data_IF_393750173884
#
_entry.id   IF_393750173884
#
_cell.length_a   1.000
_cell.length_b   1.000
_cell.length_c   1.000
_cell.angle_alpha   90.00
_cell.angle_beta   90.00
_cell.angle_gamma   90.00
#
_symmetry.space_group_name_H-M   'P 1'
#
loop_
_entity.id
_entity.type
_entity.pdbx_description
1 polymer ?
#
# COMPACT_ATOMS: atom_id res chain seq x y z
N UNK A 1 -6.32 -18.54 14.86
CA UNK A 1 -6.89 -17.01 14.91
C UNK A 1 -6.12 -15.88 16.30
N UNK A 2 -5.62 -14.91 15.74
CA UNK A 2 -5.50 -14.16 16.74
C UNK A 2 -3.79 -14.21 17.75
N UNK A 3 -2.56 -14.26 16.94
CA UNK A 3 -1.23 -13.59 17.70
C UNK A 3 -1.28 -12.12 17.85
N UNK A 4 -1.35 -11.35 17.40
CA UNK A 4 -1.28 -9.90 16.79
C UNK A 4 -2.09 -8.82 18.03
N UNK A 5 -3.02 -9.76 18.97
CA UNK A 5 -4.08 -8.62 20.00
C UNK A 5 -3.48 -7.99 20.88
N UNK A 6 -2.12 -7.89 21.28
CA UNK A 6 -1.87 -7.86 22.37
C UNK A 6 -1.07 -6.61 22.21
N UNK A 7 -0.52 -5.62 21.53
CA UNK A 7 0.30 -4.91 21.38
C UNK A 7 -0.25 -3.54 20.90
N UNK A 8 -0.54 -2.58 21.41
CA UNK A 8 -0.72 -1.43 20.70
C UNK A 8 0.65 -0.51 21.49
N UNK A 9 1.03 -0.04 19.75
CA UNK A 9 2.24 0.95 19.51
C UNK A 9 1.88 2.50 20.06
N UNK A 10 2.55 3.25 20.79
CA UNK A 10 2.40 4.51 21.14
C UNK A 10 3.26 5.52 20.24
N UNK A 11 2.65 5.77 19.48
CA UNK A 11 3.08 6.84 18.58
C UNK A 11 3.00 8.25 18.82
N UNK A 12 4.02 8.90 18.39
CA UNK A 12 4.51 10.13 19.09
C UNK A 12 3.29 10.62 16.95
N UNK A 13 2.54 10.95 16.82
CA UNK A 13 2.21 11.49 15.60
C UNK A 13 1.93 12.96 15.56
N UNK A 14 1.99 13.76 14.60
CA UNK A 14 1.06 15.33 14.23
C UNK A 14 -0.40 15.05 14.40
N UNK A 15 -0.71 16.24 14.86
CA UNK A 15 -2.29 16.41 15.45
C UNK A 15 -2.94 16.48 13.75
N UNK A 16 -3.07 16.81 13.17
CA UNK A 16 -3.76 16.51 11.49
C UNK A 16 -3.43 15.11 11.18
N UNK A 17 -2.61 14.19 11.53
CA UNK A 17 -2.19 13.07 11.40
C UNK A 17 -3.22 11.90 12.28
N UNK A 18 -3.57 12.32 13.21
CA UNK A 18 -4.26 11.13 14.07
C UNK A 18 -5.14 11.90 13.90
N UNK A 19 -6.39 13.30 13.18
CA UNK A 19 -7.10 12.83 13.27
C UNK A 19 -7.61 12.82 11.55
N UNK A 20 -6.89 12.43 10.77
CA UNK A 20 -7.22 11.81 9.66
C UNK A 20 -6.93 10.28 9.53
N UNK A 21 -6.63 9.41 10.76
CA UNK A 21 -6.41 8.38 10.97
C UNK A 21 -7.70 8.12 11.79
N UNK A 22 -8.52 8.58 12.64
CA UNK A 22 -9.76 8.48 13.58
C UNK A 22 -10.48 8.69 12.41
N UNK A 23 -10.54 9.96 11.65
CA UNK A 23 -11.68 9.80 10.76
C UNK A 23 -12.07 8.49 9.77
N UNK A 24 -10.73 8.35 8.90
CA UNK A 24 -10.33 6.92 8.27
C UNK A 24 -11.11 5.33 9.28
N UNK A 25 -10.98 5.57 10.24
CA UNK A 25 -11.07 4.66 10.82
C UNK A 25 -12.73 4.27 11.32
N UNK A 26 -13.00 5.46 11.50
CA UNK A 26 -15.06 5.39 11.72
C UNK A 26 -15.62 5.24 10.19
N UNK A 27 -14.94 5.76 9.41
CA UNK A 27 -15.39 5.19 7.94
C UNK A 27 -15.45 3.74 7.72
N UNK A 28 -14.49 2.82 8.29
CA UNK A 28 -14.35 1.57 7.63
C UNK A 28 -14.75 0.59 8.82
N UNK A 29 -15.25 1.30 9.91
CA UNK A 29 -15.89 0.75 11.46
C UNK A 29 -14.93 0.07 11.87
N UNK A 30 -13.80 0.61 12.19
CA UNK A 30 -12.82 -0.11 12.92
C UNK A 30 -12.03 0.63 13.97
N UNK A 31 -11.22 0.06 14.68
CA UNK A 31 -10.45 0.76 15.95
C UNK A 31 -9.11 2.02 15.09
N UNK A 32 -8.86 2.86 15.62
CA UNK A 32 -7.67 3.78 15.37
C UNK A 32 -6.48 2.58 15.11
N UNK A 33 -6.29 2.05 15.74
CA UNK A 33 -4.95 0.55 16.32
C UNK A 33 -5.14 -0.13 14.66
N UNK A 34 -6.48 -0.73 15.06
CA UNK A 34 -6.78 -1.75 13.83
C UNK A 34 -6.34 -0.97 12.48
N UNK A 35 -6.43 0.20 12.43
CA UNK A 35 -6.39 0.82 10.95
C UNK A 35 -4.57 1.27 10.80
N UNK A 36 -4.64 1.53 11.87
CA UNK A 36 -2.88 1.63 11.75
C UNK A 36 -2.50 0.54 11.55
N UNK A 37 -2.51 -0.33 12.01
CA UNK A 37 -1.86 -1.88 11.49
C UNK A 37 -2.39 -2.26 10.33
N UNK A 38 -3.30 -1.79 9.66
CA UNK A 38 -3.85 -2.23 8.44
C UNK A 38 -3.18 -1.53 7.57
N UNK A 39 -2.95 -0.24 7.83
CA UNK A 39 -2.28 0.35 6.87
C UNK A 39 -1.01 0.21 6.67
N UNK A 40 -0.01 -0.49 7.78
CA UNK A 40 1.20 -0.51 7.74
C UNK A 40 1.32 -2.37 7.05
N UNK A 41 0.64 -3.28 7.44
CA UNK A 41 0.50 -4.41 6.54
C UNK A 41 0.66 -4.28 5.15
N UNK A 42 -0.50 -3.13 4.45
CA UNK A 42 -0.52 -3.10 3.39
C UNK A 42 0.68 -2.45 2.83
N UNK A 43 1.62 -1.49 3.68
CA UNK A 43 2.85 -1.03 3.21
C UNK A 43 3.81 -1.95 2.66
N UNK A 44 3.75 -3.03 3.53
CA UNK A 44 4.51 -4.66 3.27
C UNK A 44 4.09 -5.49 1.55
N UNK A 45 3.03 -5.36 1.30
CA UNK A 45 2.81 -5.89 0.60
C UNK A 45 3.19 -5.41 -1.02
N UNK A 46 4.01 -5.49 -1.60
CA UNK A 46 4.85 -5.35 -2.91
C UNK A 46 3.23 -5.59 -4.18
N UNK A 47 3.11 -4.30 -4.07
CA UNK A 47 1.70 -3.73 -4.74
C UNK A 47 2.21 -3.74 -6.26
N UNK A 48 2.62 -4.71 -7.31
CA UNK A 48 2.78 -4.57 -8.37
C UNK A 48 0.82 -4.72 -9.36
N UNK A 49 -0.21 -5.04 -7.91
CA UNK A 49 -1.41 -4.65 -8.02
C UNK A 49 -1.96 -3.54 -9.14
N UNK A 50 -1.13 -2.34 -8.63
CA UNK A 50 -1.57 -1.16 -9.90
C UNK A 50 -1.17 -1.73 -11.40
N UNK A 51 0.08 -2.33 -11.67
CA UNK A 51 0.05 -2.39 -13.23
C UNK A 51 -1.15 -3.26 -13.90
N UNK A 52 -1.72 -4.08 -12.44
CA UNK A 52 -3.01 -4.80 -13.81
C UNK A 52 -4.55 -3.98 -13.88
N UNK A 53 -4.41 -2.59 -13.28
CA UNK A 53 -5.17 -1.86 -13.34
C UNK A 53 -4.54 -0.72 -14.67
N UNK A 54 -3.50 -0.71 -15.26
CA UNK A 54 -3.10 0.01 -16.38
C UNK A 54 -3.31 -0.30 -17.43
N UNK A 55 -3.73 0.23 -18.51
CA UNK A 55 -3.64 -0.46 -19.92
C UNK A 55 -2.41 -0.65 -20.61
N UNK A 56 -2.52 -1.87 -20.66
CA UNK A 56 -1.27 -3.00 -21.54
C UNK A 56 -0.67 -2.31 -22.67
N UNK A 57 -1.36 -1.13 -23.08
CA UNK A 57 -0.66 -0.39 -24.31
C UNK A 57 0.47 0.89 -23.24
N UNK A 58 -0.22 1.13 -22.30
CA UNK A 58 0.37 2.20 -21.73
C UNK A 58 2.10 1.75 -21.25
N UNK A 59 1.55 0.43 -20.73
CA UNK A 59 2.44 -0.55 -20.03
C UNK A 59 4.05 -0.67 -21.21
N UNK A 60 3.32 -1.19 -22.78
CA UNK A 60 4.47 -1.11 -23.91
C UNK A 60 4.58 -0.28 -24.20
N UNK A 61 4.31 0.74 -24.18
CA UNK A 61 5.22 2.25 -24.76
C UNK A 61 5.69 2.82 -23.54
N UNK A 62 5.94 2.70 -21.79
CA UNK A 62 6.74 2.62 -20.98
C UNK A 62 8.35 1.81 -21.45
N UNK A 63 7.46 0.50 -21.65
CA UNK A 63 8.60 -0.64 -21.78
C UNK A 63 9.45 0.08 -23.09
N UNK A 64 8.62 -0.18 -24.15
CA UNK A 64 9.57 0.25 -25.63
C UNK A 64 10.58 1.40 -25.49
N UNK A 65 9.76 2.90 -24.51
CA UNK A 65 11.02 4.03 -23.94
C UNK A 65 11.77 3.39 -23.17
N UNK A 66 12.41 2.75 -22.34
CA UNK A 66 13.29 1.91 -21.23
C UNK A 66 13.78 1.01 -22.10
N UNK A 67 13.61 0.63 -23.07
CA UNK A 67 14.29 -0.65 -23.58
C UNK A 67 14.76 -0.64 -24.76
N UNK A 68 14.79 0.70 -25.31
CA UNK A 68 15.26 1.16 -26.67
C UNK A 68 16.66 0.89 -26.61
N UNK A 69 17.32 -0.22 -27.46
CA UNK A 69 18.23 -0.95 -27.63
C UNK A 69 18.66 -1.94 -26.64
N UNK A 70 17.64 -2.70 -25.79
CA UNK A 70 18.17 -3.65 -25.13
C UNK A 70 17.09 -4.84 -25.93
N UNK A 71 17.78 -5.92 -25.87
CA UNK A 71 17.32 -7.46 -26.18
C UNK A 71 16.69 -7.95 -24.94
N UNK A 72 15.72 -8.34 -24.03
CA UNK A 72 15.18 -9.22 -23.01
C UNK A 72 15.28 -10.90 -23.48
N UNK A 73 15.80 -11.26 -22.46
CA UNK A 73 15.67 -12.86 -22.86
C UNK A 73 14.79 -13.57 -21.94
N UNK A 74 13.44 -13.78 -22.27
CA UNK A 74 12.52 -14.17 -20.80
C UNK A 74 12.83 -16.04 -21.08
N UNK A 75 13.48 -16.74 -19.83
CA UNK A 75 13.57 -18.20 -19.40
C UNK A 75 12.13 -18.71 -19.47
#
# INVERSE_FOLDING_TARGET
MGKHLGVAYNLRLQQELKDKIAESAKELNRSMNADIVARLEDSFEQKFGFLESVPTEELMKELAKRLNGFSIVVD
#
